data_IF_674790389751
#
_entry.id   IF_674790389751
#
_cell.length_a   1.000
_cell.length_b   1.000
_cell.length_c   1.000
_cell.angle_alpha   90.00
_cell.angle_beta   90.00
_cell.angle_gamma   90.00
#
_symmetry.space_group_name_H-M   'P 1'
#
loop_
_entity.id
_entity.type
_entity.pdbx_description
1 polymer ?
#
# COMPACT_ATOMS: atom_id res chain seq x y z
N UNK A 1 2.06 -19.74 6.98
CA UNK A 1 1.15 -18.59 7.28
C UNK A 1 1.07 -17.48 5.74
N UNK A 2 0.42 -17.91 5.20
CA UNK A 2 0.54 -17.42 3.31
C UNK A 2 -0.37 -16.09 3.14
N UNK A 3 0.10 -15.00 3.30
CA UNK A 3 0.19 -13.49 2.72
C UNK A 3 0.04 -13.66 1.41
N UNK A 4 -1.02 -13.60 0.50
CA UNK A 4 -1.17 -13.15 -0.76
C UNK A 4 -1.02 -11.63 -1.43
N UNK A 5 -0.64 -11.67 -2.21
CA UNK A 5 0.03 -10.11 -2.74
C UNK A 5 -1.26 -9.10 -2.88
N UNK A 6 -1.96 -8.19 -1.66
CA UNK A 6 -2.60 -7.48 -2.36
C UNK A 6 -1.91 -6.37 -2.75
N UNK A 7 -2.04 -5.70 -3.91
CA UNK A 7 -1.99 -4.30 -3.98
C UNK A 7 -1.46 -3.06 -2.43
N UNK A 8 -0.91 -3.11 -2.10
CA UNK A 8 0.01 -2.62 -0.55
C UNK A 8 -1.73 -1.36 -0.46
N UNK A 9 -2.57 -2.19 0.33
CA UNK A 9 -3.30 -1.76 0.95
C UNK A 9 -2.75 -1.90 2.90
N UNK A 10 -2.41 -1.03 3.23
CA UNK A 10 -1.77 -0.39 4.29
C UNK A 10 -3.15 -1.04 5.47
N UNK A 11 -3.42 -1.61 5.96
CA UNK A 11 -4.14 -1.45 7.25
C UNK A 11 -4.14 -0.16 8.08
N UNK A 12 -5.01 0.78 8.07
CA UNK A 12 -4.90 2.40 8.20
C UNK A 12 -4.89 2.77 9.98
N UNK A 13 -4.19 3.18 10.36
CA UNK A 13 -3.83 3.54 11.68
C UNK A 13 -3.86 4.77 11.90
N UNK A 14 -5.17 5.47 12.66
CA UNK A 14 -5.21 6.63 13.38
C UNK A 14 -5.30 7.07 14.60
N UNK A 15 -4.19 8.22 15.22
CA UNK A 15 -4.13 8.23 16.49
C UNK A 15 -5.13 9.29 16.86
N UNK A 16 -5.47 9.03 18.02
CA UNK A 16 -6.30 10.30 18.72
C UNK A 16 -5.63 11.67 19.06
N UNK A 17 -4.72 12.30 18.18
CA UNK A 17 -3.90 13.65 18.24
C UNK A 17 -4.94 14.43 17.02
N UNK A 18 -5.41 15.63 17.61
CA UNK A 18 -6.35 16.78 16.38
C UNK A 18 -4.99 16.30 14.66
N UNK A 19 -5.87 16.67 14.06
CA UNK A 19 -5.81 16.26 12.25
C UNK A 19 -4.90 17.37 12.15
N UNK A 20 -4.34 18.53 12.84
CA UNK A 20 -2.97 18.81 12.64
C UNK A 20 -2.05 18.21 12.73
N UNK A 21 -1.69 17.39 14.19
CA UNK A 21 -0.48 16.69 14.63
C UNK A 21 -0.11 15.60 13.91
N UNK A 22 -1.06 14.85 12.80
CA UNK A 22 -0.83 13.56 12.37
C UNK A 22 0.87 13.40 11.77
N UNK A 23 1.12 14.71 11.13
CA UNK A 23 2.72 14.70 10.55
C UNK A 23 3.30 15.41 11.49
N UNK A 24 3.14 16.62 12.55
CA UNK A 24 4.37 17.30 13.74
C UNK A 24 5.01 16.48 14.05
N UNK A 25 6.52 16.63 13.99
CA UNK A 25 7.58 16.16 15.11
C UNK A 25 7.13 16.79 16.67
N UNK A 26 7.19 15.80 17.52
CA UNK A 26 7.16 16.50 18.71
C UNK A 26 8.15 17.14 19.48
N UNK A 27 7.58 17.99 20.15
CA UNK A 27 8.76 18.98 20.93
C UNK A 27 9.31 18.62 22.10
N UNK A 28 8.85 17.47 22.12
CA UNK A 28 9.80 16.51 23.78
C UNK A 28 10.42 15.62 22.65
N UNK A 29 11.92 15.26 23.31
CA UNK A 29 13.06 13.99 23.16
C UNK A 29 12.44 12.84 23.50
N UNK A 30 12.50 11.86 22.36
CA UNK A 30 12.28 10.67 23.33
C UNK A 30 11.90 9.34 22.09
N UNK A 31 11.41 8.08 22.74
CA UNK A 31 10.70 7.26 21.64
C UNK A 31 9.36 7.71 22.10
N UNK A 32 8.02 7.27 20.88
CA UNK A 32 6.99 7.15 20.60
C UNK A 32 6.94 6.14 19.44
N UNK A 33 5.99 5.41 19.41
CA UNK A 33 5.46 4.85 18.26
C UNK A 33 3.91 3.99 18.66
N UNK A 34 4.05 3.10 17.88
CA UNK A 34 2.48 2.15 17.76
C UNK A 34 3.03 0.85 17.10
N UNK A 35 1.60 0.02 18.30
CA UNK A 35 2.10 -1.70 17.49
C UNK A 35 0.53 -1.58 17.24
N UNK A 36 -0.11 -2.77 16.51
CA UNK A 36 -1.89 -2.67 16.11
C UNK A 36 -1.32 -4.53 15.86
N UNK A 37 -1.76 -5.47 16.39
CA UNK A 37 -2.13 -6.68 16.49
C UNK A 37 -3.55 -7.22 16.07
N UNK A 38 -4.20 -8.11 15.25
CA UNK A 38 -5.19 -8.18 14.96
C UNK A 38 -5.66 -9.67 13.71
N UNK A 39 -6.50 -9.46 13.23
CA UNK A 39 -6.68 -10.35 11.98
C UNK A 39 -7.79 -10.06 11.15
N UNK A 40 -7.30 -10.34 9.80
CA UNK A 40 -7.88 -9.77 8.73
C UNK A 40 -8.63 -10.95 7.89
N UNK A 41 -10.16 -11.18 7.45
CA UNK A 41 -10.82 -11.71 6.67
C UNK A 41 -10.14 -10.92 5.17
N UNK A 42 -10.11 -11.82 4.36
CA UNK A 42 -9.85 -11.26 2.62
C UNK A 42 -10.00 -12.33 1.48
N UNK A 43 -11.21 -11.64 1.03
CA UNK A 43 -11.68 -12.73 -0.18
C UNK A 43 -10.63 -11.87 -1.55
N UNK A 44 -10.15 -12.59 -1.96
CA UNK A 44 -9.30 -12.07 -3.00
C UNK A 44 -9.91 -13.35 -4.05
N UNK A 45 -9.97 -12.30 -5.19
CA UNK A 45 -9.78 -12.88 -7.12
C UNK A 45 -8.62 -12.29 -7.96
N UNK A 46 -8.19 -12.60 -8.45
CA UNK A 46 -6.85 -12.65 -8.85
C UNK A 46 -6.25 -13.97 -9.30
N UNK A 47 -5.46 -13.75 -10.74
CA UNK A 47 -4.54 -14.98 -10.76
C UNK A 47 -3.19 -15.13 -10.67
N UNK A 48 -2.74 -13.57 -9.66
CA UNK A 48 -1.60 -13.60 -9.71
C UNK A 48 -1.64 -13.72 -8.16
N UNK A 49 -2.37 -13.58 -7.04
CA UNK A 49 -2.12 -13.68 -5.97
C UNK A 49 -1.91 -15.74 -5.51
N UNK A 50 -1.29 -15.78 -4.52
CA UNK A 50 -0.90 -17.03 -3.75
C UNK A 50 -1.59 -17.63 -3.28
N UNK A 51 -2.35 -18.47 -2.09
CA UNK A 51 -2.62 -18.69 -0.78
C UNK A 51 -3.54 -19.69 -0.62
N UNK A 52 -4.38 -19.51 -1.10
CA UNK A 52 -5.85 -20.62 -0.49
C UNK A 52 -5.98 -21.63 -1.83
N UNK A 53 -6.59 -22.65 -1.70
CA UNK A 53 -6.57 -24.05 -2.24
C UNK A 53 -7.75 -23.76 -3.60
N UNK A 54 -7.04 -24.29 -4.67
CA UNK A 54 -7.97 -23.53 -5.95
C UNK A 54 -6.97 -22.91 -6.75
N UNK A 55 -6.18 -22.30 -6.39
CA UNK A 55 -5.29 -21.30 -7.47
C UNK A 55 -3.75 -21.96 -7.80
N UNK A 56 -3.81 -23.11 -7.24
CA UNK A 56 -2.14 -23.76 -7.27
C UNK A 56 -1.88 -24.46 -8.77
N UNK A 57 -3.38 -24.71 -9.47
CA UNK A 57 -3.67 -24.88 -10.60
C UNK A 57 -4.90 -24.48 -11.46
N UNK A 58 -4.18 -23.95 -12.48
CA UNK A 58 -5.12 -23.50 -13.61
C UNK A 58 -5.17 -23.92 -14.60
N UNK A 59 -6.59 -24.00 -15.60
CA UNK A 59 -6.30 -25.41 -16.56
C UNK A 59 -7.17 -24.80 -17.97
N UNK A 60 -6.85 -23.19 -17.96
CA UNK A 60 -7.26 -22.02 -18.79
C UNK A 60 -6.84 -20.80 -18.32
N UNK A 61 -6.39 -20.08 -18.88
CA UNK A 61 -6.20 -18.12 -18.97
C UNK A 61 -7.34 -17.61 -18.98
N UNK A 62 -7.99 -17.99 -18.21
CA UNK A 62 -9.06 -17.21 -17.88
C UNK A 62 -9.73 -16.14 -16.58
N UNK A 63 -10.34 -16.05 -16.65
CA UNK A 63 -10.94 -15.15 -15.43
C UNK A 63 -10.40 -15.89 -13.90
N UNK A 64 -9.90 -15.37 -12.85
CA UNK A 64 -9.68 -16.15 -11.86
C UNK A 64 -10.89 -16.47 -10.50
N UNK A 65 -10.67 -17.53 -9.91
CA UNK A 65 -11.52 -17.96 -8.91
C UNK A 65 -11.29 -17.31 -7.49
N UNK A 66 -12.39 -17.12 -6.79
CA UNK A 66 -12.33 -16.57 -5.42
C UNK A 66 -11.54 -17.36 -4.52
N UNK A 67 -10.83 -16.81 -4.00
CA UNK A 67 -9.63 -17.29 -2.70
C UNK A 67 -10.53 -16.50 -1.28
N UNK A 68 -10.67 -17.31 -0.09
CA UNK A 68 -10.75 -17.03 0.82
C UNK A 68 -9.63 -17.15 2.21
N UNK A 69 -8.88 -15.78 2.61
CA UNK A 69 -7.63 -16.11 3.40
C UNK A 69 -8.43 -15.12 4.78
N UNK A 70 -7.93 -16.13 5.80
CA UNK A 70 -7.61 -15.35 7.45
C UNK A 70 -6.12 -15.30 7.66
N UNK A 71 -5.70 -14.03 7.76
CA UNK A 71 -4.14 -13.62 8.03
C UNK A 71 -4.21 -12.70 9.37
N UNK A 72 -3.48 -12.96 10.26
CA UNK A 72 -2.93 -12.34 11.30
C UNK A 72 -2.29 -10.22 10.27
N UNK A 73 -2.96 -9.22 11.15
CA UNK A 73 -3.03 -8.27 11.28
C UNK A 73 -1.97 -7.47 12.11
N UNK A 74 -0.70 -7.33 11.55
CA UNK A 74 0.44 -6.98 12.58
C UNK A 74 0.98 -5.60 11.94
N UNK A 75 1.31 -4.29 11.93
CA UNK A 75 1.61 -3.55 11.77
C UNK A 75 2.49 -2.63 13.01
N UNK A 76 2.96 -1.34 12.21
CA UNK A 76 3.67 -0.88 13.99
C UNK A 76 4.83 0.28 13.31
N UNK A 77 5.13 1.20 14.51
CA UNK A 77 6.32 1.89 13.91
C UNK A 77 6.83 2.30 15.07
N UNK A 78 8.55 2.67 14.96
CA UNK A 78 9.23 2.96 16.07
C UNK A 78 9.84 4.98 15.82
N UNK A 79 9.40 5.32 16.66
CA UNK A 79 10.21 6.53 16.11
C UNK A 79 11.10 7.10 17.36
N UNK A 80 11.79 8.06 17.04
CA UNK A 80 12.85 8.46 18.25
C UNK A 80 12.78 10.35 17.70
N UNK A 81 12.31 11.31 18.55
CA UNK A 81 12.69 12.56 18.27
C UNK A 81 13.81 13.22 19.20
N UNK A 82 14.28 14.42 18.48
CA UNK A 82 15.53 15.21 18.81
C UNK A 82 14.96 16.27 18.41
N UNK A 83 14.43 16.93 19.34
CA UNK A 83 13.65 17.73 19.62
C UNK A 83 14.48 19.25 19.51
N UNK A 84 15.57 19.25 20.09
CA UNK A 84 16.76 20.67 19.71
C UNK A 84 17.16 20.95 18.63
N UNK A 85 16.72 19.77 17.70
CA UNK A 85 17.40 19.88 16.08
C UNK A 85 15.23 19.97 15.66
N UNK A 86 14.61 19.65 16.11
CA UNK A 86 13.31 19.35 15.27
C UNK A 86 13.64 18.35 14.16
N UNK A 87 14.37 16.86 14.30
CA UNK A 87 14.82 16.06 13.96
C UNK A 87 13.80 14.50 14.25
N UNK A 88 13.55 13.53 13.27
CA UNK A 88 13.11 12.26 14.02
C UNK A 88 13.43 11.50 13.22
N UNK A 89 14.08 10.21 13.68
CA UNK A 89 14.14 9.01 13.23
C UNK A 89 13.15 7.80 13.74
N UNK A 90 12.84 7.52 12.15
CA UNK A 90 11.73 6.17 12.13
C UNK A 90 11.92 5.43 11.43
N UNK A 91 11.32 4.02 12.10
CA UNK A 91 11.47 2.52 11.48
C UNK A 91 9.78 1.97 11.08
N UNK A 92 9.44 2.26 10.43
CA UNK A 92 8.08 1.29 10.35
C UNK A 92 7.41 1.77 9.14
N UNK A 93 5.77 1.61 9.43
CA UNK A 93 4.66 2.03 8.83
C UNK A 93 4.38 3.51 9.45
N UNK A 94 4.82 4.83 8.46
CA UNK A 94 4.36 5.86 9.29
C UNK A 94 2.75 6.27 9.40
N UNK A 95 1.94 6.48 10.75
CA UNK A 95 0.64 6.81 10.53
C UNK A 95 0.07 8.04 9.49
N UNK A 96 1.22 8.58 9.18
CA UNK A 96 0.36 9.69 8.08
C UNK A 96 0.58 8.85 6.54
N UNK A 97 1.13 7.78 6.10
CA UNK A 97 1.34 7.08 5.11
C UNK A 97 0.19 6.09 4.87
N UNK A 98 0.13 5.13 6.37
CA UNK A 98 -0.98 4.48 6.80
C UNK A 98 -2.42 5.23 6.11
N UNK A 99 -2.51 6.47 6.51
CA UNK A 99 -4.00 7.06 6.90
C UNK A 99 -4.13 7.36 5.26
N UNK A 100 -3.34 7.79 4.49
CA UNK A 100 -3.64 7.94 2.98
C UNK A 100 -3.60 6.22 2.26
N UNK A 101 -3.56 4.95 3.08
CA UNK A 101 -3.72 4.05 2.48
C UNK A 101 -2.12 3.22 1.90
N UNK A 102 -1.08 4.13 2.24
CA UNK A 102 0.32 3.59 2.11
C UNK A 102 0.89 2.39 3.03
N UNK A 103 0.99 1.13 2.99
CA UNK A 103 1.18 0.52 3.87
C UNK A 103 3.04 -0.23 3.90
N UNK A 104 3.63 1.08 3.11
CA UNK A 104 5.28 0.79 3.03
C UNK A 104 5.67 0.82 4.58
N UNK A 105 6.89 -0.14 4.64
CA UNK A 105 8.12 -0.54 5.69
C UNK A 105 8.91 0.71 5.27
N UNK A 106 9.52 1.51 6.19
CA UNK A 106 10.55 2.39 6.06
C UNK A 106 11.44 2.67 6.93
N UNK A 107 12.72 2.95 6.70
CA UNK A 107 13.35 3.66 7.68
C UNK A 107 14.48 4.84 7.28
N UNK A 108 13.98 5.80 7.77
CA UNK A 108 14.37 7.06 7.74
C UNK A 108 14.42 8.27 8.74
N UNK A 109 14.61 9.34 8.04
CA UNK A 109 14.79 10.62 9.07
C UNK A 109 13.70 11.60 8.28
N UNK A 110 13.24 12.41 9.47
CA UNK A 110 12.59 13.38 9.51
C UNK A 110 12.89 14.90 9.69
N UNK A 111 12.48 15.91 9.20
CA UNK A 111 13.63 17.21 10.01
C UNK A 111 12.09 18.37 9.50
N UNK A 112 12.46 18.87 10.18
CA UNK A 112 11.37 20.26 10.36
C UNK A 112 12.12 21.43 9.60
N UNK A 113 11.54 21.86 8.91
CA UNK A 113 12.42 23.16 8.42
C UNK A 113 11.80 24.52 8.99
N UNK A 114 11.52 24.96 10.36
CA UNK A 114 10.95 25.83 11.18
C UNK A 114 9.33 25.67 10.18
N UNK A 115 9.08 26.76 9.61
CA UNK A 115 7.57 27.23 9.22
C UNK A 115 7.68 26.39 7.69
N UNK A 116 8.69 25.87 7.54
CA UNK A 116 8.23 25.60 5.45
C UNK A 116 7.94 24.32 5.56
N UNK A 117 7.26 23.63 6.43
CA UNK A 117 6.95 22.08 6.27
C UNK A 117 8.43 20.84 7.40
N UNK A 118 7.82 19.80 7.14
CA UNK A 118 8.66 18.73 7.02
C UNK A 118 9.37 17.93 6.02
N UNK A 119 10.35 17.72 5.89
CA UNK A 119 11.05 16.82 4.65
C UNK A 119 11.17 15.66 5.38
N UNK A 120 11.32 14.13 4.60
CA UNK A 120 11.71 13.21 5.06
C UNK A 120 12.52 12.20 3.90
N UNK A 121 13.85 11.87 3.99
CA UNK A 121 14.20 10.88 3.28
C UNK A 121 14.13 9.56 4.09
N UNK A 122 14.00 8.75 3.36
CA UNK A 122 14.04 7.15 3.45
C UNK A 122 14.38 5.98 2.97
N UNK A 123 14.74 4.83 3.32
CA UNK A 123 14.75 3.45 2.61
C UNK A 123 13.31 3.17 3.00
N UNK A 124 12.70 2.39 1.56
CA UNK A 124 11.95 1.59 1.38
C UNK A 124 11.95 0.42 1.19
N UNK A 125 10.91 -0.75 2.00
CA UNK A 125 10.99 -2.22 1.80
C UNK A 125 10.06 -2.74 2.17
N UNK A 126 9.93 -3.62 1.64
CA UNK A 126 9.03 -5.42 2.40
C UNK A 126 9.48 -5.54 3.76
N UNK A 127 9.07 -5.79 4.43
CA UNK A 127 9.60 -6.38 5.86
C UNK A 127 9.30 -7.53 5.88
N UNK A 128 8.38 -8.23 5.41
CA UNK A 128 8.01 -9.54 5.40
C UNK A 128 7.80 -9.96 3.29
N UNK A 129 8.32 -10.81 3.03
CA UNK A 129 8.28 -11.66 1.64
C UNK A 129 6.77 -11.74 1.14
N UNK A 130 6.59 -10.76 -0.04
CA UNK A 130 5.22 -11.22 -0.43
C UNK A 130 4.96 -12.58 -1.46
N UNK A 131 4.35 -13.43 -1.18
CA UNK A 131 4.29 -14.80 -2.26
C UNK A 131 3.21 -13.81 -3.63
N UNK A 132 3.94 -14.94 -4.35
CA UNK A 132 3.23 -14.34 -5.76
C UNK A 132 3.35 -15.71 -6.45
N UNK A 133 3.30 -16.22 -7.52
CA UNK A 133 3.31 -17.41 -8.49
C UNK A 133 4.69 -16.76 -9.49
N UNK A 134 5.59 -18.11 -9.55
CA UNK A 134 6.53 -17.55 -10.19
C UNK A 134 6.37 -17.69 -11.63
N UNK A 135 5.28 -18.46 -12.35
CA UNK A 135 4.52 -18.38 -13.17
C UNK A 135 3.37 -18.33 -13.63
N UNK A 136 2.57 -16.97 -13.33
CA UNK A 136 1.43 -16.67 -12.94
C UNK A 136 0.41 -17.20 -14.02
N UNK A 137 1.28 -17.62 -15.20
CA UNK A 137 0.13 -18.23 -16.73
C UNK A 137 0.58 -19.61 -17.10
N UNK A 138 1.39 -20.42 -15.89
CA UNK A 138 1.08 -21.71 -16.38
C UNK A 138 -0.03 -22.24 -15.81
N UNK A 139 -0.44 -23.20 -17.42
CA UNK A 139 -1.44 -23.67 -17.03
C UNK A 139 -1.33 -25.46 -17.84
N UNK A 140 -2.61 -26.15 -16.65
CA UNK A 140 -2.30 -27.76 -16.51
C UNK A 140 -1.34 -28.13 -15.36
N UNK A 141 -0.45 -27.40 -15.46
CA UNK A 141 0.72 -27.76 -13.91
C UNK A 141 0.24 -26.80 -12.72
N UNK A 142 1.39 -27.67 -11.93
CA UNK A 142 0.85 -26.62 -10.49
C UNK A 142 1.62 -25.55 -10.34
N UNK A 143 0.87 -24.52 -10.06
CA UNK A 143 2.08 -23.41 -9.95
C UNK A 143 3.20 -23.17 -9.46
N UNK A 144 3.74 -23.01 -9.39
CA UNK A 144 4.98 -22.53 -8.01
C UNK A 144 5.37 -21.28 -7.24
N UNK A 145 4.71 -21.51 -6.07
CA UNK A 145 5.31 -19.95 -5.59
C UNK A 145 6.27 -19.60 -4.89
N UNK A 146 6.49 -18.52 -5.12
CA UNK A 146 8.01 -17.27 -5.13
C UNK A 146 7.81 -15.92 -3.90
N UNK A 147 9.01 -15.49 -3.89
CA UNK A 147 9.11 -14.62 -3.00
C UNK A 147 9.05 -12.99 -3.95
N UNK A 148 8.56 -12.20 -4.07
CA UNK A 148 8.83 -10.92 -4.47
C UNK A 148 9.41 -10.25 -3.51
N UNK A 149 10.86 -9.55 -3.46
CA UNK A 149 11.47 -8.50 -3.04
C UNK A 149 11.31 -6.88 -3.18
N UNK A 150 11.40 -6.37 -2.84
CA UNK A 150 11.28 -4.86 -3.22
C UNK A 150 11.85 -3.77 -2.20
N UNK A 151 13.30 -3.21 -3.02
CA UNK A 151 13.46 -2.08 -2.03
C UNK A 151 14.05 -0.85 -2.83
N UNK A 152 13.87 0.45 -1.54
CA UNK A 152 13.94 1.49 -2.45
C UNK A 152 14.63 2.75 -1.65
N UNK A 153 13.70 3.63 -2.33
CA UNK A 153 13.96 4.66 -1.49
C UNK A 153 12.80 6.00 -1.70
N UNK A 154 12.54 7.01 -0.76
CA UNK A 154 11.59 7.44 -0.73
C UNK A 154 12.28 9.05 -0.24
N UNK A 155 11.52 9.81 -0.53
CA UNK A 155 11.58 11.32 -0.14
C UNK A 155 10.07 11.65 -0.61
N UNK A 156 9.89 12.29 0.83
CA UNK A 156 8.39 13.44 1.08
C UNK A 156 8.85 14.57 1.47
N UNK A 157 7.98 15.43 1.22
CA UNK A 157 7.70 17.08 2.05
C UNK A 157 5.78 17.21 2.22
N UNK A 158 6.26 17.18 3.48
CA UNK A 158 5.21 17.62 4.30
C UNK A 158 4.83 19.21 4.57
N UNK A 159 3.56 19.57 4.09
CA UNK A 159 3.26 21.32 4.00
C UNK A 159 4.21 22.29 3.63
N UNK A 160 4.19 21.86 2.12
CA UNK A 160 5.81 22.18 1.18
C UNK A 160 5.32 23.75 1.44
N UNK A 161 6.48 24.31 2.05
CA UNK A 161 6.48 26.04 2.12
C UNK A 161 5.53 27.37 3.91
N UNK A 162 4.91 25.93 4.17
CA UNK A 162 4.04 26.02 5.05
C UNK A 162 2.54 26.58 4.62
N UNK A 163 2.48 25.75 3.71
CA UNK A 163 0.85 25.22 3.31
C UNK A 163 0.92 23.71 2.97
N UNK A 164 -0.84 24.25 2.53
CA UNK A 164 -1.64 22.83 2.71
C UNK A 164 -0.99 21.77 1.41
N UNK A 165 0.07 21.68 0.92
CA UNK A 165 0.09 21.51 0.05
C UNK A 165 1.48 19.84 0.52
N UNK A 166 1.09 19.06 -0.05
CA UNK A 166 2.55 17.94 0.44
C UNK A 166 2.56 17.32 -0.76
N UNK A 167 3.86 16.74 -0.83
CA UNK A 167 4.36 15.22 -1.79
C UNK A 167 5.25 14.50 -2.00
N UNK A 168 5.12 13.73 -2.72
CA UNK A 168 6.04 12.48 -2.36
C UNK A 168 6.56 12.00 -3.86
N UNK A 169 7.86 11.64 -3.53
CA UNK A 169 8.53 10.69 -4.50
C UNK A 169 9.21 9.59 -4.14
N UNK A 170 9.21 8.20 -4.40
CA UNK A 170 9.27 6.70 -4.37
C UNK A 170 10.31 6.28 -5.30
N UNK A 171 11.22 5.74 -5.60
CA UNK A 171 12.40 4.77 -6.93
C UNK A 171 12.15 3.09 -6.03
N UNK A 172 11.53 2.19 -6.69
CA UNK A 172 11.47 0.84 -5.75
C UNK A 172 12.40 0.12 -6.89
N UNK A 173 12.96 -0.67 -6.62
CA UNK A 173 13.72 -2.24 -7.35
C UNK A 173 12.55 -3.21 -6.44
N UNK A 174 12.22 -3.86 -7.84
CA UNK A 174 10.99 -5.24 -7.71
C UNK A 174 11.81 -6.21 -8.43
N UNK A 175 11.55 -6.84 -7.38
CA UNK A 175 12.38 -8.68 -8.06
C UNK A 175 11.53 -9.69 -7.38
N UNK A 176 11.31 -10.73 -8.31
CA UNK A 176 10.59 -11.97 -8.11
C UNK A 176 11.40 -12.93 -8.10
N UNK A 177 11.87 -13.57 -7.09
CA UNK A 177 13.29 -14.74 -7.36
C UNK A 177 12.30 -16.19 -7.92
N UNK A 178 13.12 -16.47 -9.13
CA UNK A 178 13.52 -17.31 -10.20
C UNK A 178 11.82 -16.96 -10.83
N UNK A 179 12.00 -15.88 -11.31
CA UNK A 179 10.67 -15.10 -12.69
C UNK A 179 10.68 -15.95 -13.67
N UNK A 180 9.75 -17.05 -14.33
CA UNK A 180 9.54 -16.97 -15.38
C UNK A 180 8.11 -17.72 -15.71
N UNK A 181 7.59 -16.18 -15.84
CA UNK A 181 5.90 -15.78 -16.18
C UNK A 181 6.41 -16.00 -18.07
N UNK A 182 5.34 -17.10 -18.32
CA UNK A 182 5.08 -17.37 -19.64
C UNK A 182 6.45 -18.48 -20.20
N UNK A 183 7.09 -19.28 -19.06
CA UNK A 183 7.74 -20.30 -19.57
C UNK A 183 7.32 -21.47 -20.55
N UNK A 184 6.32 -21.78 -20.32
CA UNK A 184 6.13 -22.53 -20.79
C UNK A 184 5.66 -22.29 -22.52
N UNK A 185 5.35 -21.29 -22.79
CA UNK A 185 5.29 -20.57 -23.94
C UNK A 185 6.26 -20.48 -24.42
N UNK A 186 7.67 -20.49 -24.29
CA UNK A 186 8.97 -20.13 -24.87
C UNK A 186 9.51 -19.00 -24.32
N UNK A 187 10.83 -18.75 -24.82
CA UNK A 187 11.90 -17.89 -24.36
C UNK A 187 11.23 -16.40 -24.68
N UNK A 188 10.92 -16.12 -26.09
CA UNK A 188 10.23 -14.22 -26.73
C UNK A 188 9.18 -14.61 -25.89
N UNK A 189 8.24 -15.29 -25.31
CA UNK A 189 7.04 -14.86 -24.60
C UNK A 189 7.55 -14.33 -22.58
N UNK A 190 8.12 -15.44 -22.38
CA UNK A 190 8.59 -15.28 -21.04
C UNK A 190 9.85 -13.55 -20.80
N UNK A 191 10.27 -13.00 -22.29
CA UNK A 191 11.00 -12.57 -21.63
C UNK A 191 10.20 -10.78 -21.80
N UNK A 192 8.64 -11.49 -22.67
CA UNK A 192 7.72 -9.95 -22.56
C UNK A 192 6.73 -9.50 -20.98
N UNK A 193 6.82 -11.19 -20.27
CA UNK A 193 6.18 -11.10 -19.08
C UNK A 193 7.12 -11.19 -17.90
N UNK A 194 8.52 -10.83 -17.76
CA UNK A 194 9.32 -10.27 -16.83
C UNK A 194 8.47 -9.58 -15.95
N UNK A 195 8.44 -9.99 -14.86
CA UNK A 195 8.01 -9.01 -13.62
C UNK A 195 9.34 -7.81 -12.99
N UNK A 196 10.17 -8.60 -13.16
CA UNK A 196 11.63 -7.97 -12.36
C UNK A 196 11.53 -6.62 -12.81
N UNK A 197 12.36 -5.22 -12.21
CA UNK A 197 12.43 -3.64 -12.44
C UNK A 197 12.44 -2.98 -11.42
N UNK A 198 12.18 -1.64 -12.03
CA UNK A 198 11.95 -0.64 -11.48
C UNK A 198 10.43 0.01 -11.22
N UNK A 199 9.75 0.24 -10.14
CA UNK A 199 8.79 1.30 -10.03
C UNK A 199 9.11 2.51 -9.43
N UNK A 200 8.88 3.42 -10.34
CA UNK A 200 8.52 5.30 -9.94
C UNK A 200 7.22 5.40 -9.22
N UNK A 201 6.57 6.40 -8.30
CA UNK A 201 5.90 6.58 -8.38
C UNK A 201 6.19 7.89 -7.22
N UNK A 202 5.09 9.17 -7.69
CA UNK A 202 4.81 10.28 -7.69
C UNK A 202 3.39 11.03 -6.58
N UNK A 203 3.60 11.76 -5.90
CA UNK A 203 1.99 11.75 -5.35
C UNK A 203 2.01 13.27 -4.83
N UNK A 204 1.39 14.13 -5.11
CA UNK A 204 0.60 15.53 -4.61
C UNK A 204 -0.62 15.55 -4.23
N UNK A 205 -0.20 15.62 -3.02
CA UNK A 205 -1.91 16.25 -2.05
C UNK A 205 -1.89 17.48 -1.66
N UNK A 206 -3.14 17.78 -1.42
CA UNK A 206 -3.99 19.38 -1.04
C UNK A 206 -5.08 18.69 0.88
N UNK A 207 -4.54 19.41 1.59
CA UNK A 207 -5.27 19.12 2.76
C UNK A 207 -6.12 20.29 3.06
N UNK A 208 -7.58 20.27 2.63
CA UNK A 208 -8.50 20.81 3.20
C UNK A 208 -9.20 20.79 4.28
N UNK A 209 -9.22 21.38 5.77
CA UNK A 209 -9.48 21.65 7.00
C UNK A 209 -11.28 22.17 6.36
N UNK A 210 -11.70 20.73 6.95
CA UNK A 210 -13.73 20.75 6.71
C UNK A 210 -13.61 21.81 8.56
N UNK A 211 -12.96 21.37 9.40
CA UNK A 211 -13.78 22.01 10.68
C UNK A 211 -12.40 21.54 11.40
N UNK A 212 -12.22 22.05 12.47
CA UNK A 212 -10.92 21.74 13.42
C UNK A 212 -10.44 19.80 13.92
N UNK A 213 -12.04 19.06 13.39
CA UNK A 213 -11.37 17.83 14.07
C UNK A 213 -11.77 17.40 12.46
N UNK A 214 -12.06 17.67 11.21
CA UNK A 214 -12.08 17.14 10.19
C UNK A 214 -11.26 17.61 9.31
N UNK A 215 -10.92 16.95 7.93
CA UNK A 215 -9.92 17.17 7.10
C UNK A 215 -10.47 16.48 5.58
N UNK A 216 -10.63 16.91 4.60
CA UNK A 216 -10.47 16.26 3.37
C UNK A 216 -9.22 16.28 2.49
N UNK A 217 -8.65 15.46 1.72
CA UNK A 217 -6.97 15.23 1.53
C UNK A 217 -7.40 14.57 -0.24
N UNK A 218 -7.67 15.86 -1.40
CA UNK A 218 -7.27 15.12 -2.66
C UNK A 218 -5.88 15.05 -2.44
N UNK A 219 -5.88 14.15 -3.63
CA UNK A 219 -4.39 13.55 -3.78
C UNK A 219 -4.11 13.06 -5.41
N UNK A 220 -3.50 13.37 -6.53
CA UNK A 220 -2.52 13.03 -7.40
C UNK A 220 -2.16 12.31 -7.28
N UNK A 221 -1.83 11.23 -8.21
CA UNK A 221 -1.13 9.47 -8.17
C UNK A 221 -0.71 9.42 -9.37
N UNK A 222 0.49 9.23 -9.47
CA UNK A 222 1.76 9.14 -10.37
C UNK A 222 2.32 7.70 -10.65
N UNK A 223 2.23 6.45 -11.28
CA UNK A 223 2.78 5.77 -10.75
C UNK A 223 3.93 4.82 -12.30
N UNK A 224 5.08 4.53 -12.64
CA UNK A 224 5.40 4.26 -14.09
C UNK A 224 6.31 2.82 -13.19
N UNK A 225 6.08 1.50 -14.09
CA UNK A 225 6.43 0.56 -13.87
C UNK A 225 7.45 -0.07 -15.21
N UNK A 226 9.06 0.43 -15.17
CA UNK A 226 9.80 0.11 -15.96
C UNK A 226 10.25 -1.13 -15.67
N UNK A 227 9.62 -2.59 -15.94
CA UNK A 227 9.51 -3.69 -16.07
C UNK A 227 10.22 -4.37 -16.79
N UNK A 228 11.37 -5.77 -16.89
CA UNK A 228 11.89 -6.25 -17.94
C UNK A 228 11.56 -6.74 -19.31
N UNK A 229 9.89 -7.18 -18.64
CA UNK A 229 9.32 -7.35 -19.89
C UNK A 229 8.12 -6.17 -20.08
N UNK A 230 8.23 -5.67 -21.50
CA UNK A 230 7.36 -4.77 -22.17
C UNK A 230 6.29 -4.57 -21.79
N UNK A 231 5.35 -6.02 -21.79
CA UNK A 231 4.04 -6.21 -21.62
C UNK A 231 3.44 -6.55 -20.04
N UNK A 232 4.65 -6.34 -19.49
CA UNK A 232 3.94 -6.02 -17.93
C UNK A 232 4.75 -4.68 -17.49
N UNK A 233 4.90 -3.59 -17.74
CA UNK A 233 5.63 -2.20 -17.99
C UNK A 233 4.31 -1.12 -18.18
N UNK A 234 4.26 -0.43 -17.57
CA UNK A 234 2.59 0.50 -17.63
C UNK A 234 2.81 1.85 -16.74
N UNK A 235 1.92 2.57 -17.22
CA UNK A 235 1.69 3.70 -16.35
C UNK A 235 0.60 3.83 -15.85
N UNK A 236 0.35 4.14 -14.55
CA UNK A 236 -0.75 4.48 -14.07
C UNK A 236 -0.69 5.89 -13.49
N UNK A 237 -2.06 6.39 -13.60
CA UNK A 237 -2.68 7.60 -12.92
C UNK A 237 -3.74 7.44 -12.30
N UNK A 238 -4.05 8.39 -11.23
CA UNK A 238 -5.03 8.40 -10.41
C UNK A 238 -5.30 9.64 -9.70
N UNK A 239 -7.01 9.26 -8.86
CA UNK A 239 -7.01 10.43 -7.98
C UNK A 239 -7.40 9.99 -6.95
N UNK A 240 -6.99 10.47 -5.60
CA UNK A 240 -7.07 9.64 -4.47
C UNK A 240 -7.90 10.67 -3.50
N UNK A 241 -9.17 10.33 -3.01
CA UNK A 241 -9.61 11.06 -1.72
C UNK A 241 -9.81 10.84 -0.32
N UNK A 242 -9.28 11.37 0.53
CA UNK A 242 -9.50 11.29 2.09
C UNK A 242 -9.75 11.88 2.63
N UNK A 243 -10.41 11.43 3.54
CA UNK A 243 -11.27 12.05 4.47
C UNK A 243 -11.12 11.53 5.61
N UNK A 244 -10.92 12.23 6.70
CA UNK A 244 -10.59 12.18 8.23
C UNK A 244 -11.58 13.00 8.97
N UNK A 245 -12.09 12.09 10.29
CA UNK A 245 -12.80 12.72 11.51
C UNK A 245 -12.40 12.42 12.78
N UNK A 246 -11.94 13.09 13.37
CA UNK A 246 -11.17 12.74 14.78
C UNK A 246 -12.41 13.28 15.68
N UNK A 247 -12.36 12.12 16.86
CA UNK A 247 -13.24 12.83 18.42
C UNK A 247 -12.36 12.07 19.42
N UNK A 248 -12.55 12.59 20.37
CA UNK A 248 -11.71 12.07 21.71
C UNK A 248 -12.08 10.51 21.49
N UNK A 249 -13.45 9.98 21.30
CA UNK A 249 -13.83 8.66 21.73
C UNK A 249 -13.36 7.92 20.43
N UNK A 250 -13.57 8.30 19.52
CA UNK A 250 -13.41 7.96 17.92
C UNK A 250 -12.61 8.20 16.69
N UNK A 251 -11.99 7.95 16.25
CA UNK A 251 -11.83 8.47 14.63
C UNK A 251 -11.54 7.39 13.88
N UNK A 252 -12.30 8.76 12.47
CA UNK A 252 -13.11 7.34 11.14
C UNK A 252 -11.93 8.13 10.10
N UNK A 253 -11.44 7.14 9.44
CA UNK A 253 -10.80 7.59 7.96
C UNK A 253 -11.37 6.83 6.92
N UNK A 254 -11.32 7.88 5.92
CA UNK A 254 -11.72 6.92 4.43
C UNK A 254 -10.86 6.59 3.40
N UNK A 255 -10.85 6.32 2.41
CA UNK A 255 -9.86 6.80 1.28
C UNK A 255 -11.08 5.93 0.14
N UNK A 256 -10.88 6.64 -1.04
CA UNK A 256 -11.58 6.67 -2.39
C UNK A 256 -10.49 6.81 -3.31
N UNK A 257 -10.25 5.86 -4.08
CA UNK A 257 -9.16 5.72 -5.09
C UNK A 257 -9.72 5.31 -6.96
N UNK A 258 -9.40 6.48 -7.41
CA UNK A 258 -9.89 6.17 -8.87
C UNK A 258 -8.52 6.27 -9.48
N UNK A 259 -8.54 5.28 -10.24
CA UNK A 259 -7.21 5.06 -11.83
C UNK A 259 -7.61 4.68 -12.69
N UNK A 260 -6.11 4.64 -13.49
CA UNK A 260 -6.02 4.42 -15.15
C UNK A 260 -4.87 3.31 -14.85
N UNK A 261 -4.67 2.58 -15.42
CA UNK A 261 -3.11 1.96 -16.04
C UNK A 261 -3.09 1.11 -17.31
N UNK A 262 -2.84 1.57 -17.97
CA UNK A 262 -1.74 1.90 -19.50
C UNK A 262 -0.58 1.13 -19.38
N UNK A 263 -0.51 0.00 -19.97
CA UNK A 263 0.50 -0.88 -20.66
C UNK A 263 1.33 -0.88 -21.75
N UNK A 264 2.56 -1.04 -21.60
CA UNK A 264 3.22 -0.36 -22.60
C UNK A 264 3.31 -1.13 -23.95
N UNK A 265 3.04 -2.67 -24.32
CA UNK A 265 2.64 -3.04 -25.09
C UNK A 265 1.87 -4.37 -24.45
N UNK A 266 1.62 -4.97 -25.95
CA UNK A 266 0.14 -6.33 -25.46
C UNK A 266 1.07 -7.31 -25.01
N UNK A 267 0.25 -8.14 -24.18
CA UNK A 267 0.58 -9.65 -23.68
C UNK A 267 0.74 -10.37 -25.14
N UNK A 268 1.60 -10.96 -25.40
CA UNK A 268 1.90 -11.79 -26.15
C UNK A 268 0.72 -13.09 -26.12
N UNK A 269 -0.01 -13.71 -24.91
CA UNK A 269 -0.53 -14.55 -24.79
C UNK A 269 -1.92 -14.25 -25.02
N UNK A 270 -2.29 -12.87 -25.32
CA UNK A 270 -3.86 -12.31 -25.79
C UNK A 270 -4.10 -11.59 -26.16
N UNK A 271 -2.71 -11.26 -26.95
CA UNK A 271 -2.69 -10.60 -28.74
C UNK A 271 -3.27 -8.54 -27.89
N UNK A 272 -3.82 -8.37 -26.78
CA UNK A 272 -4.19 -7.35 -26.49
C UNK A 272 -3.33 -6.70 -25.07
N UNK A 273 -3.06 -5.28 -24.86
CA UNK A 273 -3.05 -4.58 -23.71
C UNK A 273 -3.91 -4.84 -22.57
N UNK A 274 -3.01 -5.64 -20.81
CA UNK A 274 -4.05 -5.41 -20.07
C UNK A 274 -4.27 -4.00 -19.45
N UNK A 275 -4.45 -3.17 -19.81
CA UNK A 275 -4.94 -1.94 -19.64
C UNK A 275 -6.33 -2.04 -18.84
N UNK A 276 -6.40 -1.01 -17.30
CA UNK A 276 -7.21 -1.59 -16.91
C UNK A 276 -7.72 -0.26 -16.03
N UNK A 277 -8.50 -0.41 -15.57
CA UNK A 277 -9.66 0.92 -14.61
C UNK A 277 -9.40 0.28 -13.01
N UNK A 278 -9.10 1.32 -12.35
CA UNK A 278 -8.61 0.57 -10.87
C UNK A 278 -9.57 1.59 -9.95
N UNK A 279 -10.03 1.27 -9.21
CA UNK A 279 -11.33 1.51 -7.92
C UNK A 279 -10.77 1.22 -6.78
N UNK A 280 -10.83 1.58 -5.18
CA UNK A 280 -10.29 1.41 -4.32
C UNK A 280 -11.30 2.14 -3.20
N UNK A 281 -11.68 1.80 -2.31
CA UNK A 281 -12.88 2.48 -1.10
C UNK A 281 -11.76 1.50 0.16
N UNK A 282 -11.23 1.94 0.88
CA UNK A 282 -11.73 1.55 2.47
C UNK A 282 -12.04 2.52 3.52
N UNK A 283 -12.57 2.10 4.68
CA UNK A 283 -12.87 2.93 5.90
C UNK A 283 -12.59 2.09 6.99
N UNK A 284 -12.19 3.00 8.16
CA UNK A 284 -11.51 2.37 9.30
C UNK A 284 -12.20 3.21 10.41
N UNK A 285 -12.31 2.57 11.01
CA UNK A 285 -13.27 2.89 12.67
C UNK A 285 -11.97 2.68 13.75
N UNK A 286 -11.77 3.85 15.02
CA UNK A 286 -10.94 3.48 15.65
C UNK A 286 -11.71 3.84 17.06
N UNK A 287 -11.84 3.48 17.92
CA UNK A 287 -12.20 3.33 18.96
C UNK A 287 -11.11 3.66 20.41
N UNK A 288 -10.72 5.07 20.70
CA UNK A 288 -9.99 5.61 21.47
C UNK A 288 -10.20 4.85 22.99
N UNK A 289 -9.12 4.87 23.87
CA UNK A 289 -9.22 4.50 25.09
C UNK A 289 -9.89 3.22 25.79
N UNK A 290 -9.66 2.32 24.82
CA UNK A 290 -10.61 0.99 25.01
C UNK A 290 -10.05 0.52 26.46
N UNK A 291 -11.65 0.37 27.14
CA UNK A 291 -11.33 -0.23 28.83
C UNK A 291 -10.70 0.96 29.61
N UNK A 292 -10.75 2.23 29.37
CA UNK A 292 -9.85 3.12 29.63
C UNK A 292 -8.75 3.43 29.81
N UNK A 293 -7.87 3.02 29.10
CA UNK A 293 -6.50 2.55 28.97
C UNK A 293 -6.28 3.67 27.86
N UNK A 294 -5.82 4.86 28.38
CA UNK A 294 -5.37 5.87 27.30
C UNK A 294 -4.55 5.66 26.14
N UNK A 295 -3.32 4.24 25.91
CA UNK A 295 -2.70 4.30 25.12
C UNK A 295 -3.25 3.26 24.22
N UNK A 296 -4.16 2.80 24.83
CA UNK A 296 -5.15 1.36 24.02
C UNK A 296 -6.19 2.00 23.02
N UNK A 297 -6.50 1.54 21.47
CA UNK A 297 -7.84 1.81 20.97
C UNK A 297 -7.86 -0.04 20.21
N UNK A 298 -9.01 0.21 19.91
CA UNK A 298 -10.05 -0.86 19.27
C UNK A 298 -9.78 -0.54 17.36
N UNK A 299 -9.78 -1.38 16.57
CA UNK A 299 -9.77 -0.96 15.24
C UNK A 299 -10.87 -2.01 14.50
N UNK A 300 -11.54 -1.22 13.67
CA UNK A 300 -12.57 -1.91 12.68
C UNK A 300 -12.13 -1.52 11.41
N UNK A 301 -11.54 -2.34 9.99
CA UNK A 301 -11.42 -1.52 8.88
C UNK A 301 -11.96 -2.78 7.89
N UNK A 302 -12.78 -2.02 6.81
CA UNK A 302 -13.10 -2.82 5.44
C UNK A 302 -12.66 -1.97 4.18
N UNK A 303 -12.01 -2.71 3.65
CA UNK A 303 -11.82 -2.35 2.15
C UNK A 303 -12.47 -3.55 0.85
N UNK A 304 -12.67 -2.49 -0.14
CA UNK A 304 -12.94 -3.02 -1.23
C UNK A 304 -11.82 -2.46 -2.39
N UNK A 305 -11.57 -3.29 -3.35
CA UNK A 305 -10.50 -3.35 -4.33
C UNK A 305 -10.86 -3.96 -5.69
N UNK A 306 -11.28 -3.31 -7.05
CA UNK A 306 -11.13 -3.41 -8.22
C UNK A 306 -10.48 -2.90 -9.29
N UNK A 307 -9.66 -4.19 -10.05
CA UNK A 307 -9.16 -3.54 -11.13
C UNK A 307 -10.02 -4.03 -12.20
N UNK A 308 -10.30 -3.69 -13.18
CA UNK A 308 -10.78 -4.32 -14.42
C UNK A 308 -10.37 -4.05 -15.55
N UNK A 309 -9.49 -4.76 -16.23
CA UNK A 309 -8.74 -5.32 -16.96
C UNK A 309 -9.54 -5.66 -18.61
N UNK A 310 -9.09 -5.00 -19.50
CA UNK A 310 -9.49 -5.77 -20.92
C UNK A 310 -8.91 -6.91 -20.84
N UNK A 311 -8.54 -7.65 -20.24
CA UNK A 311 -7.43 -9.17 -19.76
C UNK A 311 -8.46 -9.39 -19.21
N UNK A 312 -9.80 -10.55 -18.77
CA UNK A 312 -10.21 -11.20 -17.84
C UNK A 312 -9.22 -11.40 -16.77
N UNK A 313 -7.81 -12.00 -17.24
CA UNK A 313 -7.08 -12.66 -16.60
C UNK A 313 -6.35 -12.14 -15.83
N UNK A 314 -6.70 -10.48 -16.08
CA UNK A 314 -5.33 -9.88 -15.43
C UNK A 314 -6.46 -8.77 -14.09
N UNK A 315 -8.09 -9.30 -14.64
CA UNK A 315 -8.68 -8.59 -13.22
C UNK A 315 -8.32 -9.00 -11.95
N UNK A 316 -8.59 -7.90 -10.91
CA UNK A 316 -8.71 -8.36 -9.41
C UNK A 316 -9.80 -7.60 -8.63
N UNK A 317 -10.07 -8.45 -7.99
CA UNK A 317 -10.93 -8.27 -6.82
C UNK A 317 -10.70 -8.25 -5.24
N UNK A 318 -10.72 -7.01 -4.53
CA UNK A 318 -10.33 -8.07 -3.24
C UNK A 318 -11.81 -7.57 -2.34
N UNK A 319 -11.77 -7.61 -1.47
CA UNK A 319 -12.82 -7.24 -0.09
C UNK A 319 -11.48 -7.70 1.14
N UNK A 320 -11.76 -6.91 1.93
CA UNK A 320 -11.21 -7.34 3.28
C UNK A 320 -12.02 -7.08 4.29
N UNK A 321 -12.03 -7.34 5.67
CA UNK A 321 -12.33 -6.81 6.68
C UNK A 321 -11.35 -7.13 7.86
N UNK A 322 -10.81 -6.31 8.40
CA UNK A 322 -10.06 -6.49 9.70
C UNK A 322 -10.52 -5.95 11.01
N UNK A 323 -10.03 -6.49 11.92
CA UNK A 323 -10.17 -6.15 13.40
C UNK A 323 -8.81 -6.12 14.44
N UNK A 324 -8.84 -5.32 15.47
CA UNK A 324 -7.65 -5.31 15.81
C UNK A 324 -7.56 -4.64 17.30
N UNK A 325 -5.84 -4.39 17.73
CA UNK A 325 -5.61 -3.46 18.93
C UNK A 325 -4.48 -2.94 18.83
N UNK A 326 -4.84 -1.69 18.77
CA UNK A 326 -3.61 -0.76 18.35
C UNK A 326 -3.28 -0.10 20.18
N UNK A 327 -1.58 -0.71 20.55
CA UNK A 327 -1.52 0.33 21.34
C UNK A 327 -0.26 1.02 21.09
N UNK A 328 -0.66 2.80 21.69
CA UNK A 328 0.47 3.62 21.45
C UNK A 328 1.51 3.35 22.67
N UNK A 329 2.93 4.37 22.59
CA UNK A 329 3.65 4.57 24.02
C UNK A 329 4.77 5.81 23.25
#
# INVERSE_FOLDING_TARGET
>A
MRVGLLLGMGVLVASGVQAQDLGAIPGESGFSGSVLAGASVVETQSNFATGSAGNERIDALGAAVKQHNVAPAINGDLRYTFASTGSQLFLGNLIQDAIRGDGTQQFGLRQQLGNKGIVAGSLVFNATPVKVWRDPFAVGVARQESDVRSHGARLAWDNIWGSAFSGSVTSRDVKVDGESSGEQYGRAVMGMLDRNGRVNSAELSYQFRLADDQFLEPALRYQKADLAGSAESYVSKGLQLTYAKTSPRWSFVSNLYLGKRDYDEANPLFGQRADSRDMAIDATLFWHQLFGIAPLSALLSASYANADSGIDFYDIRSTSMTTGLLYRF
#
